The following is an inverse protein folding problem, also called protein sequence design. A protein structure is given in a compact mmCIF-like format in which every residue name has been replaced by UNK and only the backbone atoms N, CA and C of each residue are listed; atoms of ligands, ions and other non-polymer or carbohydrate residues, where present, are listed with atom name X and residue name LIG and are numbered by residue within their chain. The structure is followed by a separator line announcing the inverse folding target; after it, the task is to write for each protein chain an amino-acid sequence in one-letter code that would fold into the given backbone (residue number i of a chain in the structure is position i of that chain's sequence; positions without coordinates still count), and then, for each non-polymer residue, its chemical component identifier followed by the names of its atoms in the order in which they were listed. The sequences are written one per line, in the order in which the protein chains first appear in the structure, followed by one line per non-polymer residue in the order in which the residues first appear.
data_IF_685065755188
#
_entry.id   IF_685065755188
#
_cell.length_a   1.000
_cell.length_b   1.000
_cell.length_c   1.000
_cell.angle_alpha   90.00
_cell.angle_beta   90.00
_cell.angle_gamma   90.00
#
_symmetry.space_group_name_H-M   'P 1'
#
loop_
_entity.id
_entity.type
_entity.pdbx_description
1 polymer ?
#
# COMPACT_ATOMS: atom_id res chain seq x y z
N UNK A 1 -1.11 36.48 11.14
CA UNK A 1 -0.56 35.28 10.08
C UNK A 1 0.99 35.71 10.09
N UNK A 2 1.83 34.33 9.54
CA UNK A 2 2.99 35.53 8.50
C UNK A 2 2.39 35.57 7.32
N UNK A 3 3.69 36.25 6.39
CA UNK A 3 3.20 36.91 5.36
C UNK A 3 3.48 35.49 4.34
N UNK A 4 2.28 35.63 3.05
CA UNK A 4 2.38 34.17 2.05
C UNK A 4 4.01 34.62 1.67
N UNK A 5 4.78 33.14 1.80
CA UNK A 5 5.99 33.48 1.10
C UNK A 5 6.47 32.65 -0.31
N UNK A 6 7.27 32.95 -0.95
CA UNK A 6 7.37 32.53 -2.18
C UNK A 6 8.85 32.10 -1.79
N UNK A 7 9.34 30.57 -1.67
CA UNK A 7 10.82 29.94 -1.71
C UNK A 7 11.06 28.92 -2.92
N UNK A 8 12.31 28.96 -2.99
CA UNK A 8 13.56 28.42 -3.56
C UNK A 8 14.29 27.41 -2.98
N UNK A 9 14.05 26.23 -3.22
CA UNK A 9 15.63 25.43 -2.48
C UNK A 9 16.27 24.88 -3.99
N UNK A 10 17.53 25.15 -3.81
CA UNK A 10 18.40 24.96 -4.52
C UNK A 10 19.02 23.41 -4.54
N UNK A 11 19.13 22.53 -4.89
CA UNK A 11 20.28 21.23 -5.00
C UNK A 11 21.28 21.01 -5.99
N UNK A 12 22.16 20.66 -5.85
CA UNK A 12 23.16 19.71 -7.05
C UNK A 12 22.87 18.24 -7.30
N UNK A 13 22.23 18.24 -8.51
CA UNK A 13 22.30 16.64 -8.99
C UNK A 13 23.10 16.43 -10.34
N UNK A 14 24.02 14.85 -10.31
CA UNK A 14 24.87 14.89 -10.57
C UNK A 14 24.74 14.85 -12.23
N UNK A 15 23.49 14.36 -12.92
CA UNK A 15 22.93 14.21 -13.90
C UNK A 15 22.16 15.65 -14.66
N UNK A 16 21.83 16.20 -13.54
CA UNK A 16 20.68 17.66 -14.31
C UNK A 16 21.58 18.64 -13.76
N UNK A 17 22.59 18.86 -13.06
CA UNK A 17 23.35 19.68 -13.26
C UNK A 17 22.93 20.84 -11.28
N UNK A 18 22.40 22.23 -12.07
CA UNK A 18 21.69 22.60 -10.53
C UNK A 18 20.01 22.65 -10.57
N UNK A 19 19.49 21.94 -9.91
CA UNK A 19 18.13 22.12 -9.50
C UNK A 19 17.63 22.65 -8.52
N UNK A 20 16.20 23.26 -9.03
CA UNK A 20 15.52 24.47 -8.17
C UNK A 20 14.18 23.61 -7.67
N UNK A 21 13.42 23.44 -6.62
CA UNK A 21 12.59 23.08 -6.37
C UNK A 21 11.56 24.53 -5.72
N UNK A 22 10.57 25.17 -5.93
CA UNK A 22 9.65 25.65 -5.51
C UNK A 22 8.51 25.32 -4.91
N UNK A 23 8.92 26.74 -3.79
CA UNK A 23 7.22 26.06 -2.70
C UNK A 23 6.77 27.41 -1.73
N UNK A 24 5.79 27.24 -0.93
CA UNK A 24 5.40 27.90 -0.19
C UNK A 24 4.04 28.80 -0.52
N UNK A 25 3.20 29.82 -0.06
CA UNK A 25 1.99 29.65 -0.45
C UNK A 25 2.01 30.69 -1.70
N UNK A 26 3.09 31.29 -1.86
CA UNK A 26 3.25 32.17 -3.64
C UNK A 26 4.45 31.18 -4.27
N UNK A 27 4.43 29.99 -4.28
CA UNK A 27 5.60 29.33 -5.01
C UNK A 27 5.00 29.76 -7.03
N UNK A 28 3.96 30.17 -7.25
CA UNK A 28 4.16 30.47 -8.54
C UNK A 28 4.96 31.93 -8.71
N UNK A 29 5.04 32.83 -7.66
CA UNK A 29 5.75 33.39 -7.92
C UNK A 29 7.35 32.67 -8.20
N UNK A 30 8.07 32.45 -7.41
CA UNK A 30 9.30 31.57 -6.99
C UNK A 30 9.80 30.93 -8.94
N UNK A 31 8.18 30.49 -9.47
CA UNK A 31 8.34 29.59 -10.65
C UNK A 31 8.65 30.73 -11.90
N UNK A 32 7.75 31.99 -11.62
CA UNK A 32 7.79 33.21 -12.56
C UNK A 32 9.90 33.30 -12.90
N UNK A 33 10.64 33.50 -11.31
CA UNK A 33 11.73 33.84 -11.32
C UNK A 33 12.70 32.82 -11.43
N UNK A 34 12.30 31.62 -11.83
CA UNK A 34 13.13 30.59 -12.67
C UNK A 34 13.07 30.56 -14.04
N UNK A 35 11.78 30.69 -14.23
CA UNK A 35 11.61 30.81 -15.99
C UNK A 35 12.52 31.95 -16.67
N UNK A 36 12.35 33.29 -15.78
CA UNK A 36 13.04 34.55 -16.20
C UNK A 36 14.46 34.17 -16.45
N UNK A 37 15.06 33.49 -15.34
CA UNK A 37 16.54 33.17 -15.07
C UNK A 37 17.06 32.28 -15.93
N UNK A 38 16.20 31.79 -16.80
CA UNK A 38 16.68 30.53 -17.62
C UNK A 38 16.46 29.15 -17.07
N UNK A 39 15.97 28.55 -16.36
CA UNK A 39 16.21 27.24 -15.85
C UNK A 39 14.99 26.55 -16.51
N UNK A 40 15.05 25.45 -17.18
CA UNK A 40 14.48 24.44 -17.99
C UNK A 40 13.25 23.70 -16.80
N UNK A 41 12.23 23.84 -16.76
CA UNK A 41 11.11 23.18 -16.31
C UNK A 41 10.77 20.93 -16.61
N UNK A 42 10.73 20.74 -15.54
CA UNK A 42 10.62 19.38 -15.65
C UNK A 42 9.03 18.66 -15.78
N UNK A 43 8.78 17.41 -16.17
CA UNK A 43 7.84 17.26 -15.80
C UNK A 43 6.98 17.07 -14.38
N UNK A 44 7.70 16.73 -13.80
CA UNK A 44 7.96 16.27 -12.13
C UNK A 44 7.73 17.87 -11.30
N UNK A 45 7.31 18.81 -12.10
CA UNK A 45 7.82 20.32 -11.48
C UNK A 45 8.91 20.94 -11.04
N UNK A 46 10.01 19.97 -11.11
CA UNK A 46 11.43 20.85 -10.81
C UNK A 46 11.78 21.22 -11.73
N UNK A 47 12.77 22.61 -11.43
CA UNK A 47 13.27 23.14 -12.96
C UNK A 47 14.74 22.92 -12.75
N UNK A 48 15.37 23.35 -13.60
CA UNK A 48 16.81 22.79 -14.32
C UNK A 48 18.02 23.74 -14.71
N UNK A 49 19.11 23.68 -14.37
CA UNK A 49 20.03 24.64 -15.32
C UNK A 49 21.19 23.84 -15.66
N UNK A 50 21.93 23.70 -16.70
CA UNK A 50 23.35 22.50 -16.60
C UNK A 50 24.24 23.76 -16.17
N UNK A 51 25.38 22.89 -15.61
CA UNK A 51 26.38 23.26 -15.05
C UNK A 51 27.76 23.14 -15.68
N UNK A 52 27.58 22.81 -17.35
CA UNK A 52 28.29 22.06 -17.95
C UNK A 52 29.51 23.63 -18.20
N UNK A 53 28.70 24.61 -18.73
CA UNK A 53 29.43 25.82 -18.78
C UNK A 53 29.91 26.54 -17.55
N UNK A 54 30.83 26.56 -16.58
CA UNK A 54 31.17 28.02 -15.66
C UNK A 54 30.73 29.30 -15.52
N UNK A 55 30.32 30.03 -17.09
CA UNK A 55 30.10 31.42 -16.82
C UNK A 55 28.83 31.46 -17.17
N UNK A 56 28.02 30.27 -18.27
CA UNK A 56 26.91 29.93 -18.43
C UNK A 56 25.87 30.42 -16.77
N UNK A 57 26.62 29.17 -16.09
CA UNK A 57 26.20 28.79 -14.53
C UNK A 57 25.94 30.25 -13.52
N UNK A 58 27.34 30.92 -13.64
CA UNK A 58 27.03 32.20 -12.69
C UNK A 58 26.31 32.89 -13.27
N UNK A 59 25.80 33.45 -14.78
CA UNK A 59 24.81 33.90 -15.86
C UNK A 59 23.57 33.72 -14.79
N UNK A 60 23.58 32.83 -14.76
CA UNK A 60 22.04 31.93 -14.57
C UNK A 60 22.11 32.62 -13.33
N UNK A 61 22.60 32.00 -12.09
CA UNK A 61 22.76 32.14 -10.67
C UNK A 61 23.00 33.19 -10.21
N UNK A 62 23.13 34.66 -11.17
CA UNK A 62 23.21 36.24 -10.96
C UNK A 62 21.97 36.36 -11.21
N UNK A 63 21.38 36.00 -12.31
CA UNK A 63 19.83 36.23 -13.26
C UNK A 63 18.85 35.42 -11.84
N UNK A 64 19.34 34.23 -11.31
CA UNK A 64 18.23 33.72 -10.06
C UNK A 64 17.97 34.56 -9.42
N UNK A 65 19.20 35.50 -8.43
CA UNK A 65 19.11 35.89 -7.58
C UNK A 65 18.62 37.72 -7.92
N UNK A 66 18.89 38.36 -8.62
CA UNK A 66 18.17 39.09 -9.57
C UNK A 66 16.55 39.22 -9.68
N UNK A 67 15.88 37.82 -10.48
CA UNK A 67 14.49 37.69 -10.52
C UNK A 67 14.01 37.37 -9.17
N UNK A 68 14.47 35.87 -8.26
CA UNK A 68 14.19 36.28 -6.86
C UNK A 68 14.08 37.27 -6.01
N UNK A 69 14.76 38.09 -5.63
CA UNK A 69 14.52 39.29 -5.12
C UNK A 69 13.62 40.43 -6.17
N UNK A 70 13.31 40.27 -7.24
CA UNK A 70 12.18 41.07 -7.83
C UNK A 70 10.89 40.31 -7.98
N UNK A 71 10.80 39.09 -7.46
CA UNK A 71 9.48 38.42 -6.99
C UNK A 71 9.26 37.85 -5.86
N UNK A 72 9.67 38.49 -5.01
CA UNK A 72 10.03 38.19 -3.60
C UNK A 72 9.75 37.23 -3.20
N UNK A 73 10.94 36.35 -3.86
CA UNK A 73 11.02 35.18 -3.42
C UNK A 73 12.42 34.55 -2.67
N UNK A 74 12.59 33.59 -1.73
CA UNK A 74 13.20 33.47 -0.44
C UNK A 74 14.44 32.28 -1.66
N UNK A 75 15.70 32.33 -1.41
CA UNK A 75 16.41 31.13 -2.45
C UNK A 75 17.29 30.26 -0.60
N UNK A 76 17.21 29.12 -0.69
CA UNK A 76 17.58 28.47 0.28
C UNK A 76 18.49 27.44 -0.70
N UNK A 77 20.04 27.19 0.07
CA UNK A 77 20.79 25.87 -0.74
C UNK A 77 20.86 25.05 0.11
N UNK A 78 20.08 23.91 -0.41
CA UNK A 78 20.65 22.76 0.46
C UNK A 78 22.17 21.84 0.53
N UNK A 79 22.60 21.54 1.44
CA UNK A 79 24.14 20.59 1.30
C UNK A 79 23.70 19.42 0.72
N UNK A 80 22.50 18.65 0.42
CA UNK A 80 22.43 17.35 0.31
C UNK A 80 21.82 17.60 -1.41
N UNK A 81 22.75 15.90 -2.04
CA UNK A 81 22.48 16.01 -3.46
C UNK A 81 20.57 16.21 -3.57
N UNK A 82 20.58 16.31 -5.04
CA UNK A 82 19.03 15.97 -4.96
C UNK A 82 18.41 15.20 -4.85
N UNK A 83 17.25 14.93 -4.22
CA UNK A 83 16.52 14.03 -3.84
C UNK A 83 15.74 13.00 -4.76
N UNK A 84 15.93 13.37 -6.33
CA UNK A 84 15.78 12.59 -6.80
C UNK A 84 16.55 11.58 -7.26
N UNK A 85 17.96 12.00 -7.36
CA UNK A 85 18.76 11.42 -7.66
C UNK A 85 19.20 10.21 -7.05
N UNK A 86 19.01 10.63 -5.49
CA UNK A 86 19.40 9.17 -4.09
C UNK A 86 18.38 8.30 -4.70
N UNK A 87 17.02 8.86 -4.19
CA UNK A 87 15.82 8.17 -4.34
C UNK A 87 16.06 6.76 -6.33
N UNK A 88 16.56 7.09 -7.01
CA UNK A 88 16.84 6.97 -8.33
C UNK A 88 17.85 5.63 -8.00
N UNK A 89 19.30 5.99 -7.35
CA UNK A 89 20.04 5.24 -6.91
C UNK A 89 19.97 4.31 -6.10
N UNK A 90 18.93 4.49 -4.86
CA UNK A 90 18.34 3.49 -4.03
C UNK A 90 17.38 2.06 -4.77
N UNK A 91 16.72 2.71 -5.81
CA UNK A 91 15.60 1.97 -6.23
C UNK A 91 16.41 0.93 -7.09
N UNK A 92 17.60 1.28 -7.81
CA UNK A 92 18.25 0.73 -8.58
C UNK A 92 19.56 -0.43 -8.37
N UNK A 93 19.11 -0.28 -6.49
CA UNK A 93 20.01 -1.05 -6.09
C UNK A 93 19.09 -2.45 -5.28
N UNK A 94 17.54 -1.66 -5.21
CA UNK A 94 16.90 -2.78 -4.39
C UNK A 94 16.71 -3.63 -4.93
N UNK A 95 16.04 -5.04 -4.34
CA UNK A 95 15.73 -6.68 -5.07
C UNK A 95 14.07 -6.55 -5.58
N UNK A 96 14.37 -6.64 -6.54
CA UNK A 96 12.97 -6.92 -7.70
C UNK A 96 13.28 -5.21 -9.03
N UNK A 97 11.59 -4.98 -9.31
CA UNK A 97 11.40 -4.18 -10.18
C UNK A 97 11.01 -3.00 -9.30
N UNK A 98 11.76 -1.60 -9.02
CA UNK A 98 11.64 -0.59 -8.24
C UNK A 98 11.78 0.76 -9.45
N UNK A 99 10.91 1.80 -9.19
CA UNK A 99 11.26 3.02 -9.87
C UNK A 99 11.20 3.92 -8.30
N UNK A 100 11.91 5.24 -9.09
CA UNK A 100 11.57 6.04 -7.24
C UNK A 100 11.33 7.72 -8.77
N UNK A 101 10.27 8.00 -7.98
CA UNK A 101 10.05 9.32 -8.56
C UNK A 101 9.98 10.36 -7.66
N UNK A 102 9.65 11.67 -8.12
CA UNK A 102 9.82 12.62 -7.25
C UNK A 102 8.93 13.77 -7.17
N UNK A 103 8.29 13.62 -6.17
CA UNK A 103 6.93 14.36 -5.65
C UNK A 103 6.74 16.03 -5.07
N UNK A 104 6.62 17.03 -5.35
CA UNK A 104 6.67 18.25 -5.29
C UNK A 104 5.25 18.82 -5.23
N UNK A 105 5.47 18.77 -3.39
CA UNK A 105 4.07 19.32 -2.35
C UNK A 105 4.43 20.72 -2.15
N UNK A 106 4.26 21.46 -3.86
CA UNK A 106 4.54 22.96 -3.49
C UNK A 106 3.78 24.20 -2.83
N UNK A 107 2.91 23.69 -2.68
CA UNK A 107 1.76 24.72 -1.51
C UNK A 107 1.63 23.54 -0.48
N UNK A 108 1.75 24.53 0.72
CA UNK A 108 1.34 24.21 2.14
C UNK A 108 0.44 22.93 2.38
N UNK A 109 -1.04 23.44 1.88
CA UNK A 109 -1.57 22.41 2.25
C UNK A 109 -1.64 20.87 1.26
N UNK A 110 -0.99 20.63 0.63
CA UNK A 110 -0.57 19.57 -0.19
C UNK A 110 0.13 18.42 0.24
N UNK A 111 1.04 19.35 1.49
CA UNK A 111 1.17 18.00 2.03
C UNK A 111 0.76 17.34 3.32
N UNK A 112 -0.43 18.03 3.27
CA UNK A 112 -1.84 17.11 3.99
C UNK A 112 -2.18 16.39 3.54
N UNK A 113 -2.30 16.11 2.20
CA UNK A 113 -2.58 14.98 1.29
C UNK A 113 -2.07 13.74 1.78
N UNK A 114 -0.23 13.55 2.20
CA UNK A 114 -0.12 12.22 2.83
C UNK A 114 -0.20 12.06 3.97
N UNK A 115 -1.01 12.49 4.98
CA UNK A 115 -1.77 11.75 5.91
C UNK A 115 -2.09 10.62 5.94
N UNK A 116 -3.31 10.46 4.84
CA UNK A 116 -3.97 9.23 5.04
C UNK A 116 -3.01 8.05 4.20
N UNK A 117 -2.42 8.46 3.80
CA UNK A 117 -1.46 7.51 2.75
C UNK A 117 -0.39 6.98 3.54
N UNK A 118 -0.10 7.48 4.74
CA UNK A 118 1.34 6.36 5.54
C UNK A 118 0.92 5.53 6.57
N UNK A 119 1.57 4.40 6.15
CA UNK A 119 1.04 3.62 7.07
C UNK A 119 1.26 3.53 8.47
N UNK A 120 2.84 4.28 8.96
CA UNK A 120 2.52 4.38 10.30
C UNK A 120 2.83 6.26 10.96
N UNK A 121 2.28 6.34 12.29
CA UNK A 121 2.57 7.49 12.97
C UNK A 121 3.82 7.40 13.97
N UNK A 122 5.09 6.71 13.27
CA UNK A 122 6.25 7.02 13.76
C UNK A 122 7.42 8.39 13.42
N UNK A 123 8.36 8.31 13.45
CA UNK A 123 9.12 9.21 13.05
C UNK A 123 8.98 10.13 12.02
N UNK A 124 8.44 9.20 11.24
CA UNK A 124 7.90 9.73 9.50
C UNK A 124 6.70 10.83 9.39
N UNK A 125 5.79 10.29 10.64
CA UNK A 125 4.77 11.13 10.82
C UNK A 125 5.01 12.65 11.93
N UNK A 126 5.81 12.44 13.08
CA UNK A 126 6.33 13.64 13.56
C UNK A 126 7.19 14.67 12.92
N UNK A 127 7.77 13.77 11.73
CA UNK A 127 8.60 14.85 11.01
C UNK A 127 7.81 15.30 10.13
N UNK A 128 6.08 14.89 9.41
CA UNK A 128 5.82 15.72 8.58
C UNK A 128 4.50 16.48 9.17
N UNK A 129 4.58 16.32 10.87
CA UNK A 129 3.37 17.27 11.48
C UNK A 129 4.71 18.33 12.07
N UNK A 130 5.59 18.26 12.30
CA UNK A 130 6.42 19.28 12.88
C UNK A 130 7.14 20.15 11.95
N UNK A 131 7.27 19.69 11.14
CA UNK A 131 8.22 20.63 9.84
C UNK A 131 7.40 20.46 8.68
N UNK A 132 7.70 21.08 7.66
CA UNK A 132 7.61 21.32 6.34
C UNK A 132 8.25 20.63 5.35
N UNK A 133 7.78 19.63 4.63
CA UNK A 133 8.57 18.80 3.86
C UNK A 133 7.71 19.02 2.02
N UNK A 134 8.76 19.78 1.31
CA UNK A 134 8.49 20.37 0.11
C UNK A 134 8.44 19.76 -1.20
N UNK A 135 9.26 18.25 -1.07
CA UNK A 135 8.97 17.34 -1.92
C UNK A 135 9.47 16.17 -1.31
N UNK A 136 9.60 15.20 -1.84
CA UNK A 136 9.71 13.46 -1.12
C UNK A 136 10.05 13.04 -2.72
N UNK A 137 10.74 11.54 -2.45
CA UNK A 137 10.84 10.91 -3.32
C UNK A 137 9.96 9.43 -3.16
N UNK A 138 9.04 9.42 -3.97
CA UNK A 138 8.62 7.35 -3.88
C UNK A 138 8.78 6.86 -4.14
N UNK A 139 9.20 5.51 -3.62
CA UNK A 139 9.72 4.37 -4.14
C UNK A 139 8.58 4.00 -4.55
N UNK A 140 8.39 2.77 -5.84
CA UNK A 140 7.22 2.14 -6.36
C UNK A 140 8.21 0.97 -6.82
N UNK A 141 7.32 -0.33 -6.16
CA UNK A 141 7.93 -1.47 -6.52
C UNK A 141 6.76 -1.85 -7.60
N UNK A 142 6.38 -3.45 -8.61
CA UNK A 142 5.80 -3.77 -9.43
C UNK A 142 4.80 -4.60 -8.29
N UNK A 143 4.64 -4.96 -7.47
CA UNK A 143 3.82 -5.34 -6.65
C UNK A 143 2.74 -4.73 -5.95
N UNK A 144 2.99 -3.08 -6.02
CA UNK A 144 2.14 -2.14 -5.53
C UNK A 144 2.36 -1.68 -4.04
N UNK A 145 3.94 -1.88 -3.76
CA UNK A 145 4.49 -1.32 -2.65
C UNK A 145 5.34 0.12 -2.79
N UNK A 146 4.66 1.26 -1.91
CA UNK A 146 5.17 2.25 -1.93
C UNK A 146 5.71 2.78 -1.29
N UNK A 147 7.05 3.95 -1.15
CA UNK A 147 7.78 3.99 -0.02
C UNK A 147 7.98 4.97 0.05
N UNK A 148 7.88 6.13 1.03
CA UNK A 148 8.25 7.38 1.18
C UNK A 148 9.24 7.93 1.72
N UNK A 149 10.31 8.85 0.78
CA UNK A 149 11.39 8.91 1.32
C UNK A 149 11.75 10.47 1.18
N UNK A 150 12.48 10.53 2.46
CA UNK A 150 12.26 12.00 2.71
C UNK A 150 13.55 12.41 3.55
N UNK A 151 13.81 14.05 3.17
CA UNK A 151 14.49 14.49 3.67
C UNK A 151 14.66 14.56 5.52
N UNK A 152 15.78 14.10 6.35
CA UNK A 152 15.39 13.90 7.60
C UNK A 152 15.53 15.68 8.25
N UNK A 153 14.13 16.03 9.05
CA UNK A 153 14.23 17.49 8.89
C UNK A 153 15.27 17.50 10.18
N UNK A 154 15.40 18.69 10.82
CA UNK A 154 16.47 19.03 11.63
C UNK A 154 18.12 18.58 11.68
N UNK A 155 18.42 17.63 10.88
CA UNK A 155 19.33 17.10 10.59
C UNK A 155 20.68 17.50 9.91
N UNK A 156 21.48 17.38 9.74
CA UNK A 156 22.54 17.99 8.70
C UNK A 156 22.50 17.06 7.17
N UNK A 157 22.26 15.61 7.86
CA UNK A 157 22.41 14.25 6.82
C UNK A 157 21.57 13.49 7.23
N UNK A 158 21.63 12.49 6.36
CA UNK A 158 20.32 11.35 6.03
C UNK A 158 19.17 11.44 6.06
N UNK A 159 18.33 10.33 5.54
CA UNK A 159 17.06 10.21 5.17
C UNK A 159 16.41 9.72 5.62
N UNK A 160 14.89 9.77 5.97
CA UNK A 160 13.92 8.82 6.49
C UNK A 160 12.77 8.37 5.44
N UNK A 161 12.49 6.91 5.86
CA UNK A 161 12.07 6.00 4.78
C UNK A 161 11.09 5.76 5.73
N UNK A 162 9.14 5.43 4.95
CA UNK A 162 8.63 5.22 5.88
C UNK A 162 7.49 4.32 4.37
N UNK A 163 6.54 3.62 4.99
CA UNK A 163 5.79 2.92 3.83
C UNK A 163 4.16 3.40 3.82
N UNK A 164 4.21 3.87 2.56
CA UNK A 164 2.66 4.49 2.34
C UNK A 164 1.88 3.23 1.49
N UNK A 165 0.34 3.43 1.78
CA UNK A 165 -0.56 2.53 2.06
C UNK A 165 -1.60 2.86 0.98
N UNK A 166 -2.69 2.63 0.50
CA UNK A 166 -3.66 2.75 -0.20
C UNK A 166 -5.07 1.92 0.80
N UNK A 167 -4.44 1.39 1.73
CA UNK A 167 -5.86 1.00 2.49
C UNK A 167 -5.99 1.66 3.81
N UNK A 168 -7.23 1.50 3.71
CA UNK A 168 -8.48 2.41 4.92
C UNK A 168 -7.47 2.16 6.38
N UNK A 169 -7.35 3.08 6.96
CA UNK A 169 -6.85 2.87 8.22
C UNK A 169 -7.82 3.79 8.98
N UNK A 170 -8.25 3.13 10.36
CA UNK A 170 -8.83 3.36 11.44
C UNK A 170 -8.36 4.72 12.39
N UNK A 171 -7.12 4.22 12.40
CA UNK A 171 -6.03 5.10 12.96
C UNK A 171 -4.93 4.73 13.37
N UNK A 172 -3.88 5.50 12.47
CA UNK A 172 -1.89 5.01 12.20
C UNK A 172 -1.49 5.09 13.84
N UNK A 173 -1.97 6.08 14.67
CA UNK A 173 -1.06 6.58 16.02
C UNK A 173 -0.72 5.44 16.77
N UNK A 174 -1.55 4.24 16.92
CA UNK A 174 -0.94 3.17 17.86
C UNK A 174 -1.25 1.88 17.48
N UNK A 175 -1.16 1.91 16.11
CA UNK A 175 -1.18 0.14 15.96
C UNK A 175 0.28 -0.40 15.99
N UNK A 176 0.61 -1.20 16.32
CA UNK A 176 2.01 -1.82 17.14
C UNK A 176 2.33 -2.88 15.78
N UNK A 177 1.26 -2.90 14.91
CA UNK A 177 1.73 -3.70 13.69
C UNK A 177 1.88 -3.30 12.35
N UNK A 178 2.50 -1.74 12.12
CA UNK A 178 2.48 -1.07 11.60
C UNK A 178 4.08 -1.27 11.49
N UNK A 179 5.01 -0.56 9.96
CA UNK A 179 6.00 -1.22 9.90
C UNK A 179 6.73 0.47 10.42
N UNK A 180 7.46 0.28 11.21
CA UNK A 180 8.15 1.52 11.78
C UNK A 180 9.37 2.05 10.52
N UNK A 181 9.12 3.68 10.56
CA UNK A 181 9.74 4.49 9.61
C UNK A 181 11.43 3.78 10.17
N UNK A 182 12.60 4.02 9.10
CA UNK A 182 14.08 4.03 9.73
C UNK A 182 14.74 4.93 9.00
N UNK A 183 15.89 5.50 9.80
CA UNK A 183 16.87 6.58 9.11
C UNK A 183 17.25 5.75 8.27
N UNK A 184 18.12 6.62 7.01
CA UNK A 184 18.59 6.21 5.80
C UNK A 184 19.92 6.85 6.53
N UNK A 185 21.18 6.37 6.06
CA UNK A 185 22.37 6.22 5.97
C UNK A 185 22.77 8.07 4.15
N UNK A 186 23.26 9.01 4.51
CA UNK A 186 23.71 9.71 2.97
C UNK A 186 24.01 9.12 1.58
N UNK A 187 24.65 7.46 1.92
CA UNK A 187 25.24 6.52 1.21
C UNK A 187 23.80 5.93 0.40
N UNK A 188 23.81 6.39 -0.73
CA UNK A 188 22.70 5.23 -1.71
C UNK A 188 22.86 3.77 -1.39
N UNK A 189 24.12 2.97 -1.56
CA UNK A 189 24.27 1.80 -1.29
C UNK A 189 24.31 1.51 0.04
N UNK A 190 24.31 1.98 0.89
CA UNK A 190 24.39 1.50 2.55
C UNK A 190 22.45 1.47 2.73
N UNK A 191 21.78 2.63 2.55
CA UNK A 191 21.15 3.25 2.38
C UNK A 191 19.65 1.91 1.59
N UNK A 192 20.45 1.60 0.37
CA UNK A 192 19.81 0.23 -0.23
C UNK A 192 19.75 -1.01 0.78
N UNK A 193 21.02 -1.40 0.93
CA UNK A 193 20.98 -2.53 1.67
C UNK A 193 20.28 -2.47 3.51
N UNK A 194 20.13 -1.19 4.19
CA UNK A 194 18.94 -1.02 5.29
C UNK A 194 17.82 -1.52 5.02
N UNK A 195 17.16 -0.54 3.85
CA UNK A 195 15.78 -1.11 2.98
C UNK A 195 15.60 -2.44 2.88
N UNK A 196 16.64 -3.10 2.09
CA UNK A 196 16.49 -4.25 1.86
C UNK A 196 16.48 -5.61 3.01
N UNK A 197 17.78 -5.31 3.84
CA UNK A 197 17.98 -6.27 4.97
C UNK A 197 17.07 -6.16 6.04
N UNK A 198 16.22 -4.30 6.22
CA UNK A 198 16.17 -4.22 7.86
C UNK A 198 14.39 -4.13 7.23
N UNK A 199 14.28 -3.14 6.60
CA UNK A 199 12.63 -2.36 6.12
C UNK A 199 11.83 -3.33 5.57
N UNK A 200 12.26 -3.68 4.37
CA UNK A 200 11.29 -4.52 3.64
C UNK A 200 10.95 -6.11 4.33
N UNK A 201 12.04 -6.60 4.98
CA UNK A 201 11.61 -7.66 6.00
C UNK A 201 10.49 -7.45 7.21
N UNK A 202 10.84 -6.24 7.33
CA UNK A 202 9.75 -5.85 8.96
C UNK A 202 8.51 -5.40 8.26
N UNK A 203 8.13 -4.85 7.40
CA UNK A 203 7.28 -4.52 6.10
C UNK A 203 6.26 -5.88 5.78
N UNK A 204 7.31 -6.52 5.30
CA UNK A 204 6.25 -8.10 4.82
C UNK A 204 6.06 -8.47 6.17
N UNK A 205 6.20 -8.59 6.93
CA UNK A 205 5.97 -8.96 8.38
C UNK A 205 4.59 -8.18 8.92
N UNK A 206 4.77 -6.73 8.36
CA UNK A 206 3.80 -6.14 9.16
C UNK A 206 2.18 -6.00 8.37
N UNK A 207 2.27 -5.99 6.69
CA UNK A 207 1.42 -6.57 5.97
C UNK A 207 0.53 -8.18 6.45
N UNK A 208 1.51 -9.27 6.79
CA UNK A 208 1.21 -10.34 7.47
C UNK A 208 0.54 -10.42 8.40
N UNK A 209 0.47 -10.16 9.33
CA UNK A 209 0.25 -9.30 10.51
C UNK A 209 -0.89 -8.96 10.08
N UNK A 210 -1.31 -7.49 9.16
CA UNK A 210 -2.31 -7.10 9.07
C UNK A 210 -3.38 -7.83 8.80
N UNK A 211 -2.92 -8.53 7.58
CA UNK A 211 -4.06 -9.60 6.86
C UNK A 211 -4.58 -10.37 7.89
N UNK A 212 -3.56 -11.10 8.39
CA UNK A 212 -4.23 -11.88 9.42
C UNK A 212 -5.21 -11.56 10.62
N UNK A 213 -4.90 -10.29 11.08
CA UNK A 213 -5.59 -9.64 12.01
C UNK A 213 -7.29 -9.22 11.52
N UNK A 214 -7.05 -8.87 9.98
CA UNK A 214 -8.56 -8.64 9.27
C UNK A 214 -9.06 -9.73 9.09
N UNK A 215 -8.40 -11.00 8.68
CA UNK A 215 -9.45 -12.26 8.55
C UNK A 215 -9.98 -12.55 9.74
N UNK A 216 -9.29 -12.91 11.22
CA UNK A 216 -9.70 -12.90 12.72
C UNK A 216 -10.16 -12.18 12.46
N UNK A 217 -10.60 -10.51 12.89
CA UNK A 217 -11.79 -9.75 13.31
C UNK A 217 -12.61 -10.09 12.06
N UNK A 218 -12.94 -10.60 11.18
CA UNK A 218 -13.95 -11.10 9.99
C UNK A 218 -14.37 -12.10 10.68
N UNK A 219 -13.85 -12.98 11.21
CA UNK A 219 -14.09 -14.50 11.72
C UNK A 219 -14.65 -14.12 12.72
N UNK A 220 -14.53 -13.80 13.93
CA UNK A 220 -14.99 -12.94 14.93
C UNK A 220 -16.55 -12.24 15.32
N UNK A 221 -16.70 -11.64 13.98
CA UNK A 221 -17.77 -11.12 14.18
C UNK A 221 -18.53 -12.04 13.22
N UNK A 222 -18.39 -12.36 12.67
CA UNK A 222 -19.31 -13.76 11.91
C UNK A 222 -19.56 -14.97 13.16
N UNK A 223 -18.82 -15.11 13.92
CA UNK A 223 -19.01 -16.04 14.84
C UNK A 223 -20.26 -15.32 16.15
N UNK A 224 -19.96 -14.34 16.07
CA UNK A 224 -20.76 -13.33 17.21
C UNK A 224 -22.25 -13.67 16.19
N UNK A 225 -22.45 -12.99 15.34
CA UNK A 225 -23.85 -13.42 15.05
C UNK A 225 -24.58 -14.33 14.39
N UNK A 226 -23.50 -15.56 14.01
CA UNK A 226 -23.79 -17.01 13.95
C UNK A 226 -24.50 -17.24 15.31
N UNK A 227 -24.01 -16.85 16.25
CA UNK A 227 -23.69 -17.95 17.70
C UNK A 227 -25.29 -16.95 18.21
N UNK A 228 -25.93 -15.68 17.71
CA UNK A 228 -26.84 -14.74 18.15
C UNK A 228 -28.13 -15.63 17.45
N UNK A 229 -27.76 -15.80 16.35
CA UNK A 229 -28.58 -16.55 15.05
C UNK A 229 -29.26 -18.01 16.10
N UNK A 230 -28.24 -18.45 16.27
CA UNK A 230 -28.71 -20.16 17.08
C UNK A 230 -28.96 -20.18 18.37
N UNK A 231 -28.77 -19.27 19.25
CA UNK A 231 -29.65 -18.83 20.45
C UNK A 231 -31.14 -18.55 19.85
N UNK A 232 -31.29 -17.71 18.80
CA UNK A 232 -32.46 -17.27 18.68
C UNK A 232 -33.38 -18.70 17.63
N UNK A 233 -33.07 -19.24 17.04
CA UNK A 233 -33.42 -20.67 16.53
C UNK A 233 -33.99 -21.69 17.86
N UNK A 234 -33.09 -21.62 18.74
CA UNK A 234 -33.13 -22.43 19.37
C UNK A 234 -34.38 -22.33 20.65
N UNK A 235 -34.23 -21.32 20.97
CA UNK A 235 -35.62 -20.25 22.20
C UNK A 235 -37.11 -20.12 21.35
N UNK A 236 -37.01 -20.12 19.82
CA UNK A 236 -37.68 -19.13 18.83
C UNK A 236 -38.25 -18.52 19.45
N UNK A 237 -37.68 -18.15 20.25
CA UNK A 237 -37.61 -15.97 20.24
C UNK A 237 -36.07 -15.14 20.00
N UNK A 238 -37.26 -14.16 19.43
CA UNK A 238 -35.87 -12.99 19.15
C UNK A 238 -35.13 -12.48 20.40
N UNK A 239 -33.98 -12.02 20.54
CA UNK A 239 -33.42 -10.88 21.57
C UNK A 239 -33.92 -10.05 23.00
N UNK A 240 -35.44 -9.82 22.01
CA UNK A 240 -36.07 -8.58 22.75
C UNK A 240 -37.15 -9.52 23.39
N UNK A 241 -37.45 -10.90 23.24
CA UNK A 241 -38.50 -12.11 24.14
C UNK A 241 -39.51 -12.00 23.18
N UNK A 242 -39.42 -11.39 21.85
CA UNK A 242 -40.55 -11.50 20.82
C UNK A 242 -40.92 -13.18 20.31
N UNK A 243 -41.93 -13.90 20.14
CA UNK A 243 -41.76 -15.33 20.06
C UNK A 243 -42.12 -15.06 18.62
N UNK A 244 -41.08 -15.93 17.68
CA UNK A 244 -41.05 -16.33 16.72
C UNK A 244 -42.42 -17.97 16.61
N UNK A 245 -43.58 -17.18 15.82
CA UNK A 245 -44.59 -17.79 15.35
C UNK A 245 -44.70 -18.52 13.83
N UNK A 246 -43.84 -17.62 12.98
CA UNK A 246 -43.83 -18.65 11.50
C UNK A 246 -42.37 -18.75 10.80
N UNK A 247 -42.43 -19.32 10.05
CA UNK A 247 -41.49 -20.09 9.68
C UNK A 247 -40.24 -19.47 8.11
N UNK A 248 -41.96 -18.11 8.21
CA UNK A 248 -41.01 -17.13 7.50
C UNK A 248 -40.20 -16.07 8.02
N UNK A 249 -40.46 -16.04 9.13
CA UNK A 249 -39.47 -15.29 9.88
C UNK A 249 -38.19 -15.50 10.34
N UNK A 250 -38.15 -16.78 10.43
CA UNK A 250 -36.85 -17.63 10.37
C UNK A 250 -36.08 -17.60 9.60
N UNK A 251 -36.92 -17.78 8.13
CA UNK A 251 -35.88 -17.63 7.04
C UNK A 251 -35.62 -16.24 6.33
N UNK A 252 -36.44 -15.15 7.35
CA UNK A 252 -35.88 -13.09 7.30
C UNK A 252 -34.80 -13.55 7.79
N UNK A 253 -34.58 -14.22 9.22
CA UNK A 253 -33.20 -14.01 10.04
C UNK A 253 -32.09 -14.43 9.36
N UNK A 254 -32.09 -15.77 8.68
CA UNK A 254 -31.20 -16.61 8.31
C UNK A 254 -30.76 -15.04 6.95
N UNK A 255 -31.55 -14.97 6.18
CA UNK A 255 -30.99 -13.79 4.85
C UNK A 255 -30.43 -12.67 5.63
N UNK A 256 -30.85 -12.00 6.62
CA UNK A 256 -30.31 -11.10 7.77
C UNK A 256 -29.10 -11.06 8.13
N UNK A 257 -28.89 -12.76 8.99
CA UNK A 257 -27.44 -12.88 8.97
C UNK A 257 -26.72 -12.80 7.51
N UNK A 258 -26.74 -14.30 6.55
CA UNK A 258 -26.37 -14.20 5.41
C UNK A 258 -25.60 -12.94 4.49
N UNK A 259 -26.28 -11.44 4.71
CA UNK A 259 -25.95 -10.22 4.33
C UNK A 259 -24.99 -9.83 5.55
N UNK A 260 -24.95 -9.78 6.65
CA UNK A 260 -23.82 -9.45 7.57
C UNK A 260 -22.63 -10.03 7.60
N UNK A 261 -23.15 -11.48 6.95
CA UNK A 261 -22.13 -12.51 7.26
C UNK A 261 -21.12 -12.41 5.62
N UNK A 262 -21.50 -12.28 5.17
CA UNK A 262 -21.26 -11.45 3.46
C UNK A 262 -19.94 -10.15 3.84
N UNK A 263 -20.69 -9.47 4.48
CA UNK A 263 -19.97 -8.26 4.28
C UNK A 263 -18.57 -8.36 5.49
N UNK A 264 -18.64 -9.15 6.49
CA UNK A 264 -17.66 -9.66 6.93
C UNK A 264 -16.65 -10.40 6.35
N UNK A 265 -17.06 -11.55 5.46
CA UNK A 265 -16.25 -12.83 4.64
C UNK A 265 -15.18 -12.20 3.61
N UNK A 266 -15.83 -11.10 2.99
CA UNK A 266 -15.17 -10.59 1.81
C UNK A 266 -13.45 -9.69 2.27
N UNK A 267 -13.10 -9.85 3.55
CA UNK A 267 -12.22 -9.82 4.40
C UNK A 267 -11.45 -11.08 4.18
N UNK A 268 -12.01 -12.17 4.42
CA UNK A 268 -11.69 -13.80 4.28
C UNK A 268 -11.08 -13.51 2.94
N UNK A 269 -11.88 -13.24 2.11
CA UNK A 269 -11.68 -13.60 0.56
C UNK A 269 -10.94 -12.46 -0.03
N UNK A 270 -10.60 -11.88 0.67
CA UNK A 270 -9.20 -10.51 -0.11
C UNK A 270 -8.19 -10.77 0.77
N UNK A 271 -7.65 -11.43 2.26
CA UNK A 271 -6.68 -11.63 2.25
C UNK A 271 -5.90 -12.36 2.73
N UNK A 272 -7.11 -13.80 2.30
CA UNK A 272 -6.73 -14.98 3.50
C UNK A 272 -6.44 -16.25 1.82
N UNK A 273 -6.36 -15.65 1.21
CA UNK A 273 -5.69 -16.79 0.32
C UNK A 273 -4.20 -16.44 0.05
N UNK A 274 -3.29 -15.15 0.32
CA UNK A 274 -2.44 -14.67 0.48
C UNK A 274 -1.05 -15.54 1.56
N UNK A 275 -2.16 -15.40 2.70
CA UNK A 275 -1.96 -16.63 4.29
C UNK A 275 -1.90 -17.79 3.78
N UNK A 276 -2.53 -18.47 3.16
CA UNK A 276 -2.93 -20.00 3.11
C UNK A 276 -1.64 -20.20 2.06
N UNK A 277 -1.19 -19.50 1.31
CA UNK A 277 0.05 -19.66 0.20
C UNK A 277 1.08 -19.84 1.31
N UNK A 278 1.46 -19.65 2.21
CA UNK A 278 2.68 -19.24 2.77
C UNK A 278 2.42 -20.76 4.48
N UNK A 279 1.59 -20.94 4.55
CA UNK A 279 1.36 -22.24 5.42
C UNK A 279 1.72 -23.22 5.39
N UNK A 280 3.08 -23.73 5.87
CA UNK A 280 3.52 -25.41 6.18
C UNK A 280 3.35 -26.12 7.48
N UNK A 281 2.52 -26.52 7.30
CA UNK A 281 1.98 -27.41 8.15
C UNK A 281 3.15 -28.51 8.83
N UNK A 282 3.57 -29.24 7.67
CA UNK A 282 4.83 -30.07 8.37
C UNK A 282 6.03 -29.40 8.81
N UNK A 283 6.05 -28.35 8.36
CA UNK A 283 7.45 -27.76 8.96
C UNK A 283 7.22 -26.46 10.32
N UNK A 284 5.97 -27.41 10.83
CA UNK A 284 5.53 -26.67 12.47
C UNK A 284 5.06 -28.02 13.46
N UNK A 285 4.20 -27.64 14.27
CA UNK A 285 4.50 -28.58 15.86
C UNK A 285 3.20 -29.29 15.45
N UNK A 286 2.76 -28.66 14.24
CA UNK A 286 0.69 -29.45 14.14
C UNK A 286 0.82 -29.62 12.67
N UNK A 287 1.36 -31.18 12.40
CA UNK A 287 1.02 -31.13 11.08
C UNK A 287 -0.07 -31.95 10.26
N UNK A 288 -0.90 -32.17 11.25
CA UNK A 288 -2.13 -32.24 11.44
C UNK A 288 -3.04 -31.26 10.93
N UNK A 289 -2.88 -30.05 10.75
CA UNK A 289 -3.35 -28.92 10.63
C UNK A 289 -4.00 -28.66 9.12
N UNK A 290 -3.09 -29.92 8.51
CA UNK A 290 -2.84 -29.84 6.92
C UNK A 290 -4.74 -30.26 6.13
N UNK A 291 -5.28 -30.98 7.01
CA UNK A 291 -6.54 -31.13 6.68
C UNK A 291 -7.13 -30.18 6.56
N UNK A 292 -7.58 -29.39 7.67
CA UNK A 292 -7.76 -27.83 7.88
C UNK A 292 -7.93 -26.89 6.76
N UNK A 293 -6.07 -26.82 6.36
CA UNK A 293 -5.73 -26.10 5.82
C UNK A 293 -6.25 -26.15 4.18
N UNK A 294 -6.70 -27.95 3.84
CA UNK A 294 -7.48 -27.83 2.42
C UNK A 294 -8.46 -27.61 2.41
N UNK A 295 -9.35 -28.19 2.97
CA UNK A 295 -10.81 -27.90 3.64
C UNK A 295 -10.85 -26.38 3.42
N UNK A 296 -10.20 -25.30 3.95
CA UNK A 296 -10.16 -24.12 3.53
C UNK A 296 -9.81 -23.46 2.18
N UNK A 297 -8.57 -23.82 1.71
CA UNK A 297 -8.78 -23.38 0.41
C UNK A 297 -10.14 -24.04 -0.28
N UNK A 298 -10.14 -24.94 -0.67
CA UNK A 298 -11.66 -25.96 -1.34
C UNK A 298 -12.74 -24.37 -0.62
N UNK A 299 -12.53 -24.08 0.52
CA UNK A 299 -14.37 -23.18 0.87
C UNK A 299 -14.11 -21.95 0.08
N UNK A 300 -12.42 -21.70 -0.14
CA UNK A 300 -12.12 -20.33 -0.99
C UNK A 300 -12.81 -20.54 -2.53
N UNK A 301 -12.08 -21.31 -2.73
CA UNK A 301 -12.53 -21.92 -4.42
C UNK A 301 -14.06 -21.92 -4.57
N UNK A 302 -14.59 -22.16 -3.64
CA UNK A 302 -16.20 -22.71 -3.24
C UNK A 302 -16.85 -20.92 -3.70
N UNK A 303 -16.17 -20.22 -2.78
CA UNK A 303 -16.52 -19.00 -2.38
C UNK A 303 -16.71 -17.99 -3.86
N UNK A 304 -15.97 -18.64 -5.02
CA UNK A 304 -15.27 -17.63 -6.26
C UNK A 304 -15.84 -17.21 -7.09
N UNK A 305 -16.88 -17.78 -7.17
CA UNK A 305 -17.48 -17.27 -8.58
C UNK A 305 -18.84 -15.86 -7.82
N UNK A 306 -19.24 -15.85 -6.31
CA UNK A 306 -19.91 -15.02 -5.48
C UNK A 306 -18.74 -13.82 -5.37
N UNK A 307 -17.45 -14.08 -5.24
CA UNK A 307 -16.46 -13.07 -5.18
C UNK A 307 -16.53 -12.27 -6.49
N UNK A 308 -16.48 -12.85 -7.65
CA UNK A 308 -16.52 -12.49 -8.66
C UNK A 308 -17.03 -11.87 -9.04
N UNK A 309 -18.79 -12.40 -9.00
CA UNK A 309 -20.11 -11.24 -9.51
C UNK A 309 -20.02 -10.13 -8.50
N UNK A 310 -19.87 -10.35 -6.83
CA UNK A 310 -19.52 -8.93 -6.48
C UNK A 310 -18.54 -7.91 -6.75
N UNK A 311 -17.47 -8.71 -7.08
CA UNK A 311 -16.06 -7.45 -7.66
C UNK A 311 -17.09 -6.74 -9.15
N UNK A 312 -17.55 -7.40 -9.88
CA UNK A 312 -18.37 -7.19 -11.17
C UNK A 312 -19.21 -5.86 -11.29
N UNK A 313 -20.31 -6.56 -10.02
CA UNK A 313 -20.97 -5.58 -9.78
C UNK A 313 -20.37 -3.98 -9.09
N UNK A 314 -19.53 -4.37 -8.23
CA UNK A 314 -18.61 -3.17 -7.71
C UNK A 314 -18.01 -2.25 -9.08
N UNK A 315 -16.90 -2.85 -9.93
CA UNK A 315 -17.07 -2.41 -10.90
C UNK A 315 -17.96 -1.50 -11.55
N UNK A 316 -18.79 -2.07 -11.92
CA UNK A 316 -20.48 -1.23 -12.61
C UNK A 316 -20.55 0.19 -11.92
N UNK A 317 -20.46 0.00 -10.84
CA UNK A 317 -21.18 0.95 -9.53
C UNK A 317 -19.87 2.30 -9.92
N UNK A 318 -18.81 2.00 -9.93
CA UNK A 318 -17.35 2.78 -10.03
C UNK A 318 -18.12 3.68 -11.59
N UNK A 319 -18.70 2.85 -12.64
CA UNK A 319 -18.78 3.59 -13.84
C UNK A 319 -20.02 3.95 -14.40
N UNK A 320 -20.99 3.57 -13.51
CA UNK A 320 -22.38 4.25 -13.56
C UNK A 320 -22.82 4.59 -12.39
N UNK A 321 -23.55 6.26 -12.87
CA UNK A 321 -24.10 7.15 -12.07
C UNK A 321 -25.36 6.77 -11.00
N UNK A 322 -25.76 5.55 -11.51
CA UNK A 322 -26.90 4.63 -10.54
C UNK A 322 -26.71 3.84 -9.18
N UNK A 323 -26.83 4.84 -8.14
CA UNK A 323 -27.34 4.27 -6.69
C UNK A 323 -28.39 3.31 -7.14
N UNK A 324 -28.35 1.88 -6.90
CA UNK A 324 -29.29 0.93 -6.20
C UNK A 324 -29.65 1.09 -4.87
N UNK A 325 -31.30 1.04 -4.81
CA UNK A 325 -31.41 1.44 -3.47
C UNK A 325 -30.80 0.33 -1.89
N UNK A 326 -30.35 1.22 -0.93
CA UNK A 326 -29.84 0.36 0.08
C UNK A 326 -30.79 -1.33 0.60
N UNK A 327 -31.79 -1.02 0.34
CA UNK A 327 -32.72 -2.36 0.23
C UNK A 327 -32.18 -3.60 -0.80
N UNK A 328 -32.08 -3.01 -2.09
CA UNK A 328 -31.82 -4.04 -3.30
C UNK A 328 -30.39 -4.18 -3.22
N UNK A 329 -29.28 -3.82 -2.21
CA UNK A 329 -28.10 -3.81 -2.05
C UNK A 329 -28.15 -5.14 -0.33
N UNK A 330 -29.04 -5.00 0.08
CA UNK A 330 -28.81 -5.99 1.47
C UNK A 330 -29.41 -6.95 0.63
N UNK A 331 -30.21 -7.05 -0.30
CA UNK A 331 -31.10 -8.47 -0.90
C UNK A 331 -30.14 -9.32 -1.56
N UNK A 332 -29.12 -8.42 -2.59
CA UNK A 332 -27.98 -9.07 -3.09
C UNK A 332 -27.10 -9.66 -2.60
N UNK A 333 -26.33 -9.29 -1.39
CA UNK A 333 -25.43 -9.40 -0.43
C UNK A 333 -26.13 -10.73 0.40
N UNK A 334 -27.39 -11.02 0.64
CA UNK A 334 -28.26 -11.91 1.20
C UNK A 334 -28.43 -13.22 0.38
N UNK A 335 -28.35 -12.65 -0.40
CA UNK A 335 -28.02 -13.88 -2.11
C UNK A 335 -26.32 -14.58 -2.15
N UNK A 336 -25.55 -13.64 -2.08
CA UNK A 336 -24.37 -13.90 -1.67
C UNK A 336 -23.87 -14.60 -1.23
N UNK A 337 -24.11 -13.99 0.24
CA UNK A 337 -24.18 -14.93 1.83
C UNK A 337 -24.73 -16.36 1.99
N UNK A 338 -26.31 -15.89 1.50
CA UNK A 338 -26.26 -17.88 1.52
C UNK A 338 -25.85 -18.59 0.34
N UNK A 339 -25.12 -18.42 -0.39
CA UNK A 339 -24.55 -19.28 -1.23
C UNK A 339 -23.52 -19.52 -1.12
N UNK A 340 -22.51 -18.76 -0.30
CA UNK A 340 -21.27 -18.98 0.20
C UNK A 340 -21.41 -19.39 1.71
N UNK A 341 -22.48 -19.74 2.41
CA UNK A 341 -22.64 -19.95 3.96
C UNK A 341 -21.92 -21.86 3.89
N UNK A 342 -21.81 -22.62 3.32
CA UNK A 342 -21.11 -23.61 3.66
C UNK A 342 -19.85 -23.44 4.08
N UNK A 343 -18.74 -22.92 3.09
CA UNK A 343 -17.86 -22.08 3.13
C UNK A 343 -17.54 -21.08 4.18
N UNK A 344 -18.55 -20.21 4.83
CA UNK A 344 -18.41 -19.67 6.05
C UNK A 344 -17.92 -20.50 6.98
N UNK A 345 -19.35 -21.72 7.04
CA UNK A 345 -19.46 -22.11 8.06
C UNK A 345 -18.18 -23.37 8.29
N UNK A 346 -17.41 -23.79 6.97
CA UNK A 346 -16.07 -24.25 7.00
C UNK A 346 -14.87 -23.03 7.63
N UNK A 347 -15.19 -22.27 7.60
CA UNK A 347 -14.02 -21.03 7.84
C UNK A 347 -14.07 -21.09 9.70
N UNK A 348 -15.30 -21.02 10.17
CA UNK A 348 -15.87 -20.71 11.62
C UNK A 348 -15.57 -22.26 12.25
N UNK A 349 -15.17 -23.14 11.60
CA UNK A 349 -14.69 -24.36 11.78
C UNK A 349 -13.22 -24.99 12.29
N UNK A 350 -12.66 -24.66 11.26
CA UNK A 350 -11.02 -24.71 11.06
C UNK A 350 -10.52 -23.19 11.08
N UNK A 351 -10.70 -22.17 11.61
CA UNK A 351 -10.03 -20.83 11.85
C UNK A 351 -8.94 -20.91 13.19
N UNK A 352 -9.12 -21.93 14.01
CA UNK A 352 -8.24 -21.76 15.00
C UNK A 352 -6.82 -22.62 14.29
N UNK A 353 -7.05 -23.74 13.63
CA UNK A 353 -6.02 -24.35 12.72
C UNK A 353 -5.47 -23.30 11.36
N UNK A 354 -6.07 -22.32 11.36
CA UNK A 354 -5.61 -21.48 10.12
C UNK A 354 -4.82 -20.31 11.19
N UNK A 355 -5.35 -19.55 12.10
CA UNK A 355 -4.58 -18.73 12.74
C UNK A 355 -3.15 -19.67 13.16
N UNK A 356 -3.33 -20.89 14.15
CA UNK A 356 -1.94 -21.06 14.35
C UNK A 356 -1.13 -21.43 13.31
N UNK A 357 -1.42 -21.75 12.20
CA UNK A 357 -0.44 -21.82 11.31
C UNK A 357 0.01 -20.70 10.28
N UNK A 358 -1.12 -19.66 10.27
CA UNK A 358 -0.81 -18.41 9.75
C UNK A 358 0.23 -17.37 10.44
N UNK A 359 0.27 -17.54 12.16
CA UNK A 359 1.16 -16.81 12.93
C UNK A 359 2.27 -17.93 12.22
N UNK A 360 2.83 -19.56 12.64
CA UNK A 360 3.95 -19.76 12.36
C UNK A 360 4.50 -19.20 10.83
N UNK A 361 3.56 -18.94 9.84
CA UNK A 361 3.55 -18.66 8.65
C UNK A 361 4.69 -17.15 8.47
N UNK A 362 4.72 -16.46 9.63
CA UNK A 362 5.18 -15.11 9.71
C UNK A 362 6.51 -15.34 8.76
N UNK A 363 6.73 -13.74 7.95
CA UNK A 363 7.81 -13.80 6.48
C UNK A 363 9.15 -13.94 8.00
N UNK A 364 10.13 -14.48 7.10
CA UNK A 364 11.33 -14.75 8.29
C UNK A 364 11.64 -15.46 9.19
N UNK A 365 10.19 -15.81 9.50
CA UNK A 365 10.26 -17.26 10.67
C UNK A 365 10.70 -18.42 10.51
N UNK A 366 10.94 -19.50 11.45
CA UNK A 366 11.49 -20.26 11.05
C UNK A 366 10.79 -21.69 10.26
N UNK A 367 9.59 -21.23 9.40
CA UNK A 367 8.72 -22.14 9.12
C UNK A 367 8.83 -21.82 7.43
N UNK A 368 9.35 -19.98 7.08
CA UNK A 368 9.17 -19.39 5.79
C UNK A 368 11.24 -19.80 5.67
N UNK A 369 12.13 -20.09 6.43
CA UNK A 369 12.95 -20.17 6.42
C UNK A 369 13.64 -21.78 5.76
N UNK A 370 12.87 -22.75 6.05
CA UNK A 370 12.38 -24.13 6.24
C UNK A 370 12.45 -24.37 4.51
N UNK A 371 12.02 -23.29 3.90
CA UNK A 371 11.29 -23.35 2.53
C UNK A 371 12.74 -23.49 1.75
N UNK A 372 12.85 -24.75 0.53
CA UNK A 372 13.61 -24.56 -0.48
C UNK A 372 13.86 -23.35 -1.12
N UNK A 373 15.42 -22.72 -1.09
CA UNK A 373 14.83 -21.26 -1.90
C UNK A 373 13.95 -21.52 -3.08
N UNK A 374 13.70 -20.14 -3.51
CA UNK A 374 12.63 -20.34 -4.51
C UNK A 374 14.18 -19.92 -5.86
N UNK A 375 13.76 -21.37 -6.57
CA UNK A 375 14.21 -21.14 -7.83
C UNK A 375 13.25 -20.35 -8.96
N UNK A 376 13.87 -18.64 -8.84
CA UNK A 376 13.22 -17.80 -9.53
C UNK A 376 12.72 -18.63 -11.08
N UNK A 377 11.39 -19.12 -11.14
CA UNK A 377 10.94 -19.29 -12.32
C UNK A 377 11.36 -18.16 -13.36
N UNK A 378 12.77 -17.68 -14.02
CA UNK A 378 12.56 -17.27 -15.43
C UNK A 378 11.63 -18.48 -15.83
N UNK A 379 10.91 -17.84 -16.26
CA UNK A 379 9.91 -18.38 -17.57
C UNK A 379 10.83 -18.45 -18.91
N UNK A 380 11.18 -18.95 -18.86
CA UNK A 380 11.91 -18.89 -20.44
C UNK A 380 10.75 -19.20 -21.41
N UNK A 381 10.40 -18.57 -22.51
CA UNK A 381 9.47 -18.50 -23.45
C UNK A 381 9.96 -20.49 -24.18
N UNK A 382 9.06 -21.34 -24.09
CA UNK A 382 9.42 -22.90 -24.95
C UNK A 382 9.69 -22.29 -26.35
N UNK A 383 11.11 -22.71 -26.92
CA UNK A 383 11.16 -22.32 -28.55
C UNK A 383 9.84 -22.83 -29.17
N UNK A 384 9.39 -21.77 -30.33
CA UNK A 384 8.44 -22.44 -30.86
C UNK A 384 8.87 -23.34 -31.98
N UNK A 385 7.95 -24.60 -32.06
CA UNK A 385 8.28 -25.76 -32.90
C UNK A 385 8.57 -24.94 -34.08
N UNK A 386 9.80 -25.73 -34.61
CA UNK A 386 10.52 -25.30 -36.51
C UNK A 386 9.22 -25.72 -37.02
N UNK A 387 9.39 -25.15 -38.09
CA UNK A 387 8.63 -25.14 -39.01
C UNK A 387 8.63 -26.55 -39.50
N UNK A 388 7.78 -27.60 -40.36
CA UNK A 388 7.53 -28.91 -40.97
C UNK A 388 7.79 -28.41 -42.06
N UNK A 389 9.17 -29.15 -42.90
CA UNK A 389 9.58 -29.02 -44.30
C UNK A 389 8.30 -29.75 -44.72
N UNK A 390 7.65 -29.02 -46.14
CA UNK A 390 6.58 -29.76 -46.84
C UNK A 390 7.60 -30.51 -47.92
N UNK A 391 7.00 -31.64 -47.97
CA UNK A 391 7.36 -32.78 -49.07
C UNK A 391 7.33 -32.06 -50.57
N UNK A 392 8.25 -32.26 -51.19
CA UNK A 392 8.12 -31.67 -52.95
C UNK A 392 7.26 -33.03 -52.87
N UNK A 393 6.48 -32.67 -53.89
CA UNK A 393 5.25 -33.06 -54.79
C UNK A 393 6.35 -32.74 -56.00
N UNK A 394 6.24 -34.00 -57.01
CA UNK A 394 6.80 -33.79 -58.32
C UNK A 394 5.47 -33.76 -59.04
#
# INVERSE_FOLDING_TARGET
MPNPTAEITLTTSRHLGLVAITHGEKYQQANRALEEAGFARLPNGASIAPLTDPQAARRTASALVHHAHAHGATITTSTRPYLGDFGTEIAAQLPGTWSAELEIYSHPLWQEDLWPMLWEAGEMYRALEDHRIPFASVLKNGSGTELLLIERPGHRSGYLLGALTDREQEDPHDDPTTPHSIVLPADPGLAARAVADTFLPAHRRALHHQDLNNVLRALERIREEHETLQVIKESGRYSDGVPLRDSRLIGGMERDFADHAWLSYRAVLEHAPLLLTRCRPAATPWPEDAAALTRLREALAFSQDAWDEWNDLRQELYSIPRTLPAHEWSQVRGQLGLAVLPAIETWLADSEAFERQARAAVPGGPAALSAPTPRLLTARPAPLPAPRSAPAYR
#
